data_IF_576312278787
#
_entry.id   IF_576312278787
#
_cell.length_a   1.000
_cell.length_b   1.000
_cell.length_c   1.000
_cell.angle_alpha   90.00
_cell.angle_beta   90.00
_cell.angle_gamma   90.00
#
_symmetry.space_group_name_H-M   'P 1'
#
loop_
_entity.id
_entity.type
_entity.pdbx_description
1 polymer ?
#
# COMPACT_ATOMS: atom_id res chain seq x y z
N UNK A 1 -7.57 23.13 9.54
CA UNK A 1 -8.80 23.29 8.93
C UNK A 1 -8.43 22.56 7.38
N UNK A 2 -9.61 22.21 6.57
CA UNK A 2 -9.46 22.03 5.78
C UNK A 2 -10.63 22.49 4.57
N UNK A 3 -9.29 21.96 3.38
CA UNK A 3 -10.33 23.10 1.49
C UNK A 3 -11.84 22.12 2.01
N UNK A 4 -12.57 22.93 1.50
CA UNK A 4 -13.92 22.19 1.56
C UNK A 4 -13.71 20.49 0.29
N UNK A 5 -13.53 20.84 -0.75
CA UNK A 5 -13.65 19.63 -1.61
C UNK A 5 -12.72 18.31 -1.36
N UNK A 6 -11.96 18.21 -0.13
CA UNK A 6 -11.59 17.68 0.66
C UNK A 6 -12.42 16.96 1.98
N UNK A 7 -12.58 17.79 2.59
CA UNK A 7 -14.13 17.32 3.38
C UNK A 7 -15.15 16.65 2.63
N UNK A 8 -15.31 16.93 1.71
CA UNK A 8 -16.55 16.35 0.73
C UNK A 8 -15.75 15.45 0.00
N UNK A 9 -14.80 14.86 -0.40
CA UNK A 9 -13.89 13.70 -0.72
C UNK A 9 -14.13 12.51 0.40
N UNK A 10 -14.34 12.90 2.08
CA UNK A 10 -14.04 12.22 3.21
C UNK A 10 -15.23 11.54 3.27
N UNK A 11 -16.32 12.56 3.30
CA UNK A 11 -17.55 12.31 3.66
C UNK A 11 -18.24 11.25 2.33
N UNK A 12 -17.94 11.45 1.31
CA UNK A 12 -18.67 10.54 0.20
C UNK A 12 -17.60 9.15 0.36
N UNK A 13 -16.45 9.18 0.64
CA UNK A 13 -15.41 7.93 1.18
C UNK A 13 -16.31 6.96 2.42
N UNK A 14 -16.62 7.95 3.65
CA UNK A 14 -17.74 7.54 4.66
C UNK A 14 -19.03 7.18 4.43
N UNK A 15 -19.51 7.68 3.24
CA UNK A 15 -21.11 7.04 2.80
C UNK A 15 -22.03 7.22 4.28
N UNK A 16 -22.28 5.75 4.17
CA UNK A 16 -23.78 6.07 5.31
C UNK A 16 -22.95 6.09 6.87
N UNK A 17 -21.59 5.96 6.93
CA UNK A 17 -20.80 6.74 8.18
C UNK A 17 -20.35 8.25 8.34
N UNK A 18 -21.28 9.10 7.41
CA UNK A 18 -20.64 10.19 7.47
C UNK A 18 -20.61 10.70 8.45
N UNK A 19 -21.47 10.24 9.57
CA UNK A 19 -21.48 10.63 11.01
C UNK A 19 -20.83 10.98 11.79
N UNK A 20 -19.20 10.66 11.01
CA UNK A 20 -17.74 10.17 11.96
C UNK A 20 -17.17 11.22 11.43
N UNK A 21 -17.26 12.04 10.17
CA UNK A 21 -16.45 13.43 9.46
C UNK A 21 -15.62 14.03 10.21
N UNK A 22 -16.52 14.49 11.26
CA UNK A 22 -15.52 15.69 12.04
C UNK A 22 -14.73 14.72 12.66
N UNK A 23 -14.87 13.56 13.25
CA UNK A 23 -13.60 12.64 13.91
C UNK A 23 -12.49 12.50 13.13
N UNK A 24 -12.85 12.10 11.33
CA UNK A 24 -11.63 11.84 10.20
C UNK A 24 -11.12 13.07 10.53
N UNK A 25 -11.62 13.97 9.88
CA UNK A 25 -10.89 15.24 9.98
C UNK A 25 -10.20 15.93 11.04
N UNK A 26 -10.14 15.77 12.23
CA UNK A 26 -9.69 16.04 13.53
C UNK A 26 -8.76 15.04 13.38
N UNK A 27 -8.80 13.70 13.45
CA UNK A 27 -7.63 13.01 13.20
C UNK A 27 -6.68 13.55 12.20
N UNK A 28 -7.23 13.68 11.22
CA UNK A 28 -5.79 14.30 10.63
C UNK A 28 -5.12 15.95 10.76
N UNK A 29 -5.64 16.62 11.69
CA UNK A 29 -5.14 17.43 12.15
C UNK A 29 -4.47 16.99 13.58
N UNK A 30 -4.24 16.00 14.06
CA UNK A 30 -3.58 15.76 15.03
C UNK A 30 -2.01 15.03 14.62
N UNK A 31 -1.11 15.29 15.67
CA UNK A 31 0.32 14.67 15.28
C UNK A 31 0.25 13.09 15.43
N UNK A 32 0.49 12.19 13.84
CA UNK A 32 0.46 11.20 13.99
C UNK A 32 2.08 10.61 15.21
N UNK A 33 1.65 9.45 15.28
CA UNK A 33 2.86 8.90 16.48
C UNK A 33 3.95 8.11 15.12
N UNK A 34 4.74 7.93 15.55
CA UNK A 34 6.01 6.96 15.24
C UNK A 34 5.64 5.51 14.38
N UNK A 35 5.30 4.83 13.59
CA UNK A 35 5.52 3.32 13.20
C UNK A 35 6.48 2.80 12.71
N UNK A 36 7.13 2.00 13.37
CA UNK A 36 7.98 1.34 12.73
C UNK A 36 7.67 -0.64 12.70
N UNK A 37 8.13 -0.78 11.29
CA UNK A 37 8.60 -2.11 10.95
C UNK A 37 9.55 -2.84 11.00
N UNK A 38 9.41 -4.52 11.72
CA UNK A 38 10.44 -5.11 11.87
C UNK A 38 10.52 -5.64 10.31
N UNK A 39 12.02 -5.95 10.46
CA UNK A 39 12.19 -6.67 9.25
C UNK A 39 11.76 -8.52 9.48
N UNK A 40 10.79 -9.04 8.79
CA UNK A 40 10.71 -10.48 8.54
C UNK A 40 11.38 -11.39 8.21
N UNK A 41 11.94 -12.63 9.23
CA UNK A 41 12.87 -13.59 9.29
C UNK A 41 14.36 -12.75 9.98
N UNK A 42 14.11 -11.04 10.26
CA UNK A 42 15.76 -10.85 10.91
C UNK A 42 15.13 -10.19 12.03
N UNK A 43 14.35 -9.45 12.81
CA UNK A 43 13.96 -8.97 13.79
C UNK A 43 12.24 -9.44 14.43
N UNK A 44 11.85 -9.96 15.61
CA UNK A 44 10.88 -9.61 15.51
C UNK A 44 10.08 -8.25 16.38
N UNK A 45 8.71 -8.05 15.88
CA UNK A 45 8.04 -6.58 16.73
C UNK A 45 8.21 -6.56 18.45
N UNK A 46 8.38 -8.01 18.88
CA UNK A 46 8.62 -7.49 20.42
C UNK A 46 10.02 -7.16 20.56
N UNK A 47 10.85 -7.77 19.64
CA UNK A 47 12.62 -7.49 20.28
C UNK A 47 12.92 -6.17 19.76
N UNK A 48 12.04 -5.72 18.45
CA UNK A 48 12.21 -4.34 18.11
C UNK A 48 11.50 -3.36 19.24
N UNK A 49 10.46 -3.48 19.76
CA UNK A 49 9.37 -2.78 21.05
C UNK A 49 10.76 -2.23 22.14
N UNK A 50 11.35 -3.52 22.49
CA UNK A 50 12.13 -3.83 23.85
C UNK A 50 13.41 -2.80 23.56
N UNK A 51 13.96 -3.19 22.22
CA UNK A 51 15.10 -2.22 21.91
C UNK A 51 14.79 -0.69 21.78
N UNK A 52 13.66 -0.60 21.22
CA UNK A 52 12.93 1.22 20.92
C UNK A 52 12.59 1.27 22.23
N UNK A 53 11.80 0.75 23.47
CA UNK A 53 10.77 1.64 24.46
C UNK A 53 10.04 1.75 23.75
N UNK A 54 9.39 1.03 23.09
CA UNK A 54 7.83 1.04 22.34
C UNK A 54 7.45 0.03 22.91
N UNK A 55 6.11 -0.04 22.15
CA UNK A 55 4.55 -1.14 21.96
C UNK A 55 4.89 -1.72 20.79
N UNK A 56 4.32 -2.86 20.72
CA UNK A 56 4.46 -3.94 19.56
C UNK A 56 2.59 -3.31 18.97
N UNK A 57 2.55 -3.01 18.02
CA UNK A 57 1.39 -2.34 16.91
C UNK A 57 0.14 -3.24 17.36
N UNK A 58 -0.67 -2.93 17.13
CA UNK A 58 -2.19 -3.24 17.14
C UNK A 58 -2.45 -4.70 16.45
N UNK A 59 -1.80 -4.30 14.72
CA UNK A 59 -2.75 -5.05 13.92
C UNK A 59 -1.65 -5.84 13.14
N UNK A 60 -0.84 -5.16 12.48
CA UNK A 60 0.69 -5.43 11.71
C UNK A 60 1.60 -6.47 12.85
N UNK A 61 1.76 -7.60 12.39
CA UNK A 61 2.65 -8.64 13.36
C UNK A 61 4.11 -7.75 13.09
N UNK A 62 4.44 -7.06 12.42
CA UNK A 62 5.38 -6.10 12.49
C UNK A 62 6.12 -4.71 12.85
N UNK A 63 4.81 -4.56 13.20
CA UNK A 63 4.35 -2.68 13.77
C UNK A 63 4.98 -2.43 15.19
N UNK A 64 5.31 -1.85 15.54
CA UNK A 64 6.06 -1.48 16.90
C UNK A 64 5.69 0.18 16.81
N UNK A 65 4.88 1.13 17.83
CA UNK A 65 4.89 2.07 17.41
C UNK A 65 5.58 2.61 19.22
N UNK A 66 6.85 4.05 18.34
CA UNK A 66 7.20 4.93 19.79
C UNK A 66 6.14 6.11 20.03
N UNK A 67 6.72 6.19 21.48
CA UNK A 67 6.38 7.53 22.35
C UNK A 67 6.63 8.49 22.11
N UNK A 68 7.72 8.26 21.37
CA UNK A 68 9.01 9.54 21.35
C UNK A 68 10.33 9.56 20.86
N UNK A 69 11.44 10.23 20.97
CA UNK A 69 12.76 10.11 20.41
C UNK A 69 12.35 9.84 18.41
N UNK A 70 14.04 10.23 18.61
CA UNK A 70 14.55 10.39 17.31
C UNK A 70 14.47 8.60 16.61
N UNK A 71 13.68 7.86 15.96
CA UNK A 71 13.83 7.06 15.12
C UNK A 71 15.19 6.48 14.55
N UNK A 72 16.31 7.73 14.07
CA UNK A 72 17.64 7.27 13.41
C UNK A 72 18.87 7.24 14.52
N UNK A 73 18.38 6.91 15.83
CA UNK A 73 19.56 6.54 16.94
C UNK A 73 19.29 4.91 17.23
N UNK A 74 17.91 4.36 16.72
CA UNK A 74 17.82 2.91 16.68
C UNK A 74 19.22 2.08 16.12
N UNK A 75 19.52 1.33 16.91
CA UNK A 75 20.72 0.37 16.10
C UNK A 75 20.20 -0.16 14.62
N UNK A 76 18.68 -1.01 14.83
CA UNK A 76 17.74 -1.57 14.06
C UNK A 76 17.77 -1.09 12.90
N UNK A 77 17.62 0.50 12.97
CA UNK A 77 17.24 1.23 11.78
C UNK A 77 18.39 1.69 11.36
N UNK A 78 19.44 1.77 11.53
CA UNK A 78 20.90 2.03 10.89
C UNK A 78 21.50 1.01 10.07
N UNK A 79 20.74 -0.56 10.80
CA UNK A 79 21.62 -1.92 10.41
C UNK A 79 20.37 -2.36 9.60
N UNK A 80 19.23 -1.54 8.91
CA UNK A 80 18.23 -2.16 8.00
C UNK A 80 17.54 -3.51 8.60
N UNK A 81 17.45 -3.54 9.66
CA UNK A 81 16.52 -4.57 10.55
C UNK A 81 14.95 -4.49 10.61
N UNK A 82 15.18 -2.96 10.35
CA UNK A 82 13.72 -1.93 10.73
C UNK A 82 13.69 -0.72 9.99
N UNK A 83 12.52 -0.36 9.65
CA UNK A 83 12.28 1.16 8.94
C UNK A 83 11.17 2.04 9.36
N UNK A 84 11.25 3.13 9.11
CA UNK A 84 9.67 3.96 9.98
C UNK A 84 8.97 3.69 8.44
N UNK A 85 7.74 3.12 9.35
CA UNK A 85 6.17 2.72 7.94
C UNK A 85 5.15 2.83 8.77
N UNK A 86 4.08 3.80 8.41
CA UNK A 86 2.80 3.08 8.83
C UNK A 86 2.02 2.00 8.79
N UNK A 87 1.65 1.80 9.94
CA UNK A 87 0.94 0.38 9.85
C UNK A 87 0.19 -0.15 8.99
N UNK A 88 -0.60 1.03 8.36
CA UNK A 88 -1.69 0.52 6.90
C UNK A 88 -0.85 0.58 5.75
N UNK A 89 0.40 1.58 5.56
CA UNK A 89 1.11 0.36 4.82
C UNK A 89 1.85 -0.44 4.54
N UNK A 90 2.19 -1.38 6.10
CA UNK A 90 2.45 -2.57 6.55
C UNK A 90 1.37 -3.34 6.22
N UNK A 91 -0.22 -3.37 6.80
CA UNK A 91 -0.97 -3.79 5.82
C UNK A 91 -1.41 -4.46 4.57
N UNK A 92 -0.91 -3.23 3.79
CA UNK A 92 -1.48 -3.21 2.58
C UNK A 92 -0.45 -4.01 1.96
N UNK A 93 1.08 -4.07 2.38
CA UNK A 93 2.24 -5.12 1.65
C UNK A 93 2.31 -6.52 2.46
N UNK A 94 1.45 -6.52 3.72
CA UNK A 94 0.99 -7.70 3.66
C UNK A 94 -0.06 -8.68 3.14
N UNK A 95 -0.98 -8.14 2.84
CA UNK A 95 -2.30 -7.94 2.26
C UNK A 95 -1.71 -8.80 1.23
N UNK A 96 -0.71 -8.43 0.18
CA UNK A 96 -0.53 -8.90 -1.36
C UNK A 96 0.34 -10.24 -1.00
N UNK A 97 0.54 -10.29 -0.23
CA UNK A 97 1.51 -11.59 0.61
C UNK A 97 0.62 -13.08 0.60
N UNK A 98 -0.84 -12.56 1.20
CA UNK A 98 -1.82 -13.12 1.84
C UNK A 98 -3.02 -13.46 1.32
N UNK A 99 -3.12 -12.41 -0.37
CA UNK A 99 -3.49 -13.19 -1.35
C UNK A 99 -4.19 -14.25 -1.61
N UNK A 100 -5.33 -14.91 -1.69
CA UNK A 100 -5.44 -16.14 -2.57
C UNK A 100 -4.76 -16.44 -4.25
N UNK A 101 -3.59 -16.59 -4.86
CA UNK A 101 -3.52 -17.48 -6.14
C UNK A 101 -4.49 -18.37 -6.62
N UNK A 102 -4.97 -18.54 -7.70
CA UNK A 102 -5.42 -20.01 -8.43
C UNK A 102 -4.39 -20.95 -8.79
N UNK A 103 -3.93 -22.13 -8.57
CA UNK A 103 -2.45 -22.68 -9.36
C UNK A 103 -1.00 -22.28 -8.26
N UNK A 104 -0.45 -22.78 -8.45
CA UNK A 104 1.22 -22.52 -7.10
C UNK A 104 1.62 -21.52 -7.80
N UNK A 105 2.10 -20.57 -6.76
CA UNK A 105 3.11 -19.05 -6.68
C UNK A 105 4.10 -19.69 -7.40
N UNK A 106 4.57 -19.24 -8.23
CA UNK A 106 5.57 -19.24 -9.22
C UNK A 106 6.81 -18.68 -8.15
N UNK A 107 6.53 -17.67 -7.41
CA UNK A 107 7.42 -16.86 -6.59
C UNK A 107 7.72 -15.42 -7.60
N UNK A 108 7.05 -15.16 -8.40
CA UNK A 108 7.75 -14.02 -9.22
C UNK A 108 7.02 -12.72 -8.77
N UNK A 109 7.31 -11.96 -7.88
CA UNK A 109 6.32 -10.74 -7.45
C UNK A 109 6.39 -9.38 -7.69
N UNK A 110 5.81 -8.40 -8.43
CA UNK A 110 6.06 -7.59 -8.85
C UNK A 110 5.75 -6.06 -7.81
N UNK A 111 6.34 -5.02 -7.70
CA UNK A 111 5.93 -3.54 -7.08
C UNK A 111 5.83 -2.71 -7.83
N UNK A 112 4.67 -2.64 -8.53
CA UNK A 112 4.97 -1.60 -9.94
C UNK A 112 5.32 0.47 -9.82
N UNK A 113 4.71 0.31 -8.39
CA UNK A 113 5.01 2.22 -7.94
C UNK A 113 5.92 1.68 -6.65
N UNK A 114 7.23 1.73 -6.80
CA UNK A 114 8.15 1.29 -5.49
C UNK A 114 8.59 2.02 -4.49
N UNK A 115 8.54 3.61 -5.07
CA UNK A 115 9.45 4.59 -4.22
C UNK A 115 8.17 4.76 -3.13
N UNK A 116 9.05 4.83 -2.16
CA UNK A 116 10.16 5.15 -1.57
C UNK A 116 10.67 3.51 -1.19
N UNK A 117 10.15 3.06 -1.50
CA UNK A 117 10.80 1.18 -1.21
C UNK A 117 10.06 0.51 0.54
N UNK A 118 9.50 1.16 1.10
CA UNK A 118 8.98 0.78 2.23
C UNK A 118 8.08 -0.84 2.55
N UNK A 119 7.22 -0.73 1.31
CA UNK A 119 6.16 -1.61 1.31
C UNK A 119 7.23 -2.79 0.35
N UNK A 120 7.89 -2.23 -0.54
CA UNK A 120 9.24 -3.07 -1.28
C UNK A 120 9.92 -3.80 0.03
N UNK A 121 10.52 -3.34 0.37
CA UNK A 121 11.45 -3.84 1.74
C UNK A 121 10.42 -4.58 2.85
N UNK A 122 9.13 -4.77 2.62
CA UNK A 122 8.66 -5.89 3.10
C UNK A 122 8.25 -6.98 2.57
N UNK A 123 7.47 -6.68 1.64
CA UNK A 123 7.60 -7.62 0.54
C UNK A 123 8.51 -8.62 0.25
N UNK A 124 9.52 -8.41 0.15
CA UNK A 124 10.80 -8.52 -0.88
C UNK A 124 11.51 -9.51 0.75
N UNK A 125 11.36 -9.37 2.04
CA UNK A 125 11.69 -10.04 3.65
C UNK A 125 10.17 -10.96 3.21
N UNK A 126 9.23 -11.05 3.44
CA UNK A 126 8.60 -11.73 3.19
C UNK A 126 8.66 -12.85 2.02
N UNK A 127 8.68 -12.64 1.03
CA UNK A 127 9.38 -13.07 -0.10
C UNK A 127 10.63 -14.01 -0.28
N UNK A 128 11.22 -13.56 0.99
CA UNK A 128 12.81 -14.45 1.36
C UNK A 128 12.37 -15.26 2.15
N UNK A 129 11.39 -15.68 2.81
CA UNK A 129 11.19 -17.08 3.58
C UNK A 129 9.92 -17.80 3.09
N UNK A 130 9.54 -17.63 1.57
CA UNK A 130 8.64 -18.01 0.59
C UNK A 130 9.55 -18.56 -0.26
N UNK A 131 11.00 -18.40 -0.99
CA UNK A 131 11.60 -18.41 -2.13
C UNK A 131 11.20 -17.67 -2.88
N UNK A 132 10.15 -16.51 -3.16
CA UNK A 132 9.97 -15.68 -4.22
C UNK A 132 11.01 -14.60 -4.47
N UNK A 133 11.05 -14.06 -5.32
CA UNK A 133 11.85 -12.63 -5.48
C UNK A 133 10.77 -11.57 -6.30
N UNK A 134 11.54 -10.58 -5.80
CA UNK A 134 10.67 -9.00 -6.03
C UNK A 134 11.77 -8.64 -7.35
N UNK A 135 10.40 -8.35 -8.11
CA UNK A 135 10.80 -6.83 -9.00
C UNK A 135 9.99 -5.55 -8.15
N UNK A 136 10.71 -4.20 -8.84
CA UNK A 136 10.29 -3.42 -7.84
C UNK A 136 10.27 -2.17 -9.21
N UNK A 137 9.12 -1.15 -9.43
CA UNK A 137 9.61 -0.48 -10.42
C UNK A 137 9.42 1.41 -10.05
N UNK A 138 10.52 1.89 -10.01
CA UNK A 138 9.97 3.24 -10.20
C UNK A 138 10.83 4.06 -10.99
N UNK A 139 9.82 5.06 -11.61
CA UNK A 139 10.51 5.81 -12.46
C UNK A 139 11.31 7.21 -11.96
N UNK A 140 11.23 7.52 -10.79
CA UNK A 140 12.12 8.61 -10.64
C UNK A 140 13.88 7.94 -9.49
N UNK A 141 14.62 8.90 -10.20
CA UNK A 141 15.79 8.18 -10.26
C UNK A 141 16.07 8.40 -8.20
N UNK A 142 15.84 8.96 -7.81
CA UNK A 142 16.14 9.02 -5.97
C UNK A 142 15.25 8.25 -5.75
N UNK A 143 13.82 8.33 -5.86
CA UNK A 143 13.52 7.45 -5.41
C UNK A 143 13.69 6.00 -5.52
N UNK A 144 13.83 5.80 -6.45
CA UNK A 144 14.77 4.37 -7.04
C UNK A 144 16.20 4.45 -6.29
N UNK A 145 16.66 5.24 -5.86
CA UNK A 145 17.73 4.79 -5.29
C UNK A 145 17.36 4.68 -3.49
N UNK A 146 16.08 5.24 -2.84
CA UNK A 146 15.60 4.84 -1.63
C UNK A 146 14.85 3.62 -1.24
N UNK A 147 14.64 2.85 -3.12
CA UNK A 147 14.22 1.47 -3.08
C UNK A 147 15.75 0.85 -2.90
N UNK A 148 16.53 0.71 -3.61
CA UNK A 148 17.67 0.01 -3.67
C UNK A 148 18.34 -0.11 -2.14
N UNK A 149 18.37 1.27 -1.31
CA UNK A 149 18.76 1.17 0.38
C UNK A 149 18.20 0.51 1.21
N UNK A 150 16.55 0.50 1.19
CA UNK A 150 15.63 -0.15 1.68
C UNK A 150 15.86 -1.67 1.57
N UNK A 151 16.07 -1.64 0.30
CA UNK A 151 16.22 -2.87 0.07
C UNK A 151 17.34 -4.46 0.27
N UNK A 152 18.38 -3.18 0.75
CA UNK A 152 19.85 -3.96 1.06
C UNK A 152 19.60 -5.60 1.49
N UNK A 153 20.47 -6.16 0.91
CA UNK A 153 20.61 -7.95 1.61
C UNK A 153 19.04 -8.53 1.30
N UNK A 154 18.23 -7.94 0.36
CA UNK A 154 17.36 -8.53 -0.02
C UNK A 154 17.45 -9.08 -1.46
N UNK A 155 16.48 -9.85 -2.18
CA UNK A 155 16.37 -10.25 -3.62
C UNK A 155 15.25 -9.36 -3.79
N UNK A 156 15.80 -8.32 -4.72
CA UNK A 156 15.18 -7.48 -5.39
C UNK A 156 15.90 -6.45 -6.87
N UNK A 157 15.26 -6.78 -7.67
CA UNK A 157 15.39 -6.11 -8.82
C UNK A 157 15.08 -4.84 -9.03
N UNK A 158 15.64 -3.40 -9.10
CA UNK A 158 14.75 -2.23 -9.25
C UNK A 158 15.16 -1.63 -10.80
N UNK A 159 14.32 -1.42 -11.08
CA UNK A 159 13.62 -1.16 -12.76
C UNK A 159 13.16 0.57 -12.42
N UNK A 160 14.28 1.36 -13.23
CA UNK A 160 14.22 2.97 -13.13
C UNK A 160 13.36 3.48 -14.45
N UNK A 161 11.93 2.77 -14.60
CA UNK A 161 11.20 2.85 -15.73
C UNK A 161 9.67 3.24 -15.14
N UNK A 162 9.10 3.84 -16.37
CA UNK A 162 7.33 3.65 -16.04
C UNK A 162 6.88 2.71 -15.69
N UNK A 163 6.07 1.94 -15.18
CA UNK A 163 5.30 0.99 -14.75
C UNK A 163 4.24 0.68 -15.95
N UNK A 164 3.98 1.73 -17.06
CA UNK A 164 3.26 1.72 -17.93
C UNK A 164 3.86 1.66 -19.14
N UNK A 165 5.31 1.41 -19.27
CA UNK A 165 6.04 1.58 -20.27
C UNK A 165 6.92 -0.14 -20.26
N UNK A 166 6.77 -0.73 -18.92
CA UNK A 166 7.21 -2.06 -18.51
C UNK A 166 7.17 -2.79 -20.28
N UNK A 167 8.75 -3.43 -20.62
CA UNK A 167 9.09 -3.95 -21.42
C UNK A 167 9.49 -5.92 -20.79
N UNK A 168 8.21 -6.20 -20.03
CA UNK A 168 8.38 -7.51 -19.70
C UNK A 168 6.84 -8.11 -20.30
N UNK A 169 7.81 -9.37 -20.53
CA UNK A 169 6.37 -10.07 -20.72
C UNK A 169 5.30 -10.45 -20.26
N UNK A 170 4.05 -10.33 -20.68
CA UNK A 170 2.69 -10.36 -20.26
C UNK A 170 2.41 -11.90 -19.35
N UNK A 171 2.11 -12.00 -18.30
CA UNK A 171 1.60 -12.96 -17.30
C UNK A 171 2.88 -13.20 -16.86
N UNK A 172 3.99 -12.86 -16.73
CA UNK A 172 5.01 -12.65 -16.06
C UNK A 172 5.26 -12.93 -14.22
N UNK A 173 4.44 -12.64 -13.99
CA UNK A 173 4.44 -12.70 -12.42
C UNK A 173 3.41 -13.15 -11.65
N UNK A 174 3.12 -13.43 -10.73
CA UNK A 174 2.32 -14.24 -9.82
C UNK A 174 1.08 -13.32 -8.58
N UNK A 175 2.36 -12.45 -8.49
CA UNK A 175 1.35 -10.83 -6.85
C UNK A 175 2.10 -9.97 -7.92
N UNK A 176 1.37 -8.66 -8.32
CA UNK A 176 1.41 -7.36 -8.45
C UNK A 176 1.15 -6.44 -7.19
N UNK A 177 1.87 -5.88 -6.84
CA UNK A 177 1.25 -4.38 -5.84
C UNK A 177 1.08 -3.12 -7.00
N UNK A 178 0.42 -2.20 -6.73
CA UNK A 178 0.15 -1.43 -7.10
C UNK A 178 -0.36 -0.37 -6.86
N UNK A 179 0.82 0.10 -5.63
CA UNK A 179 0.68 1.84 -4.29
C UNK A 179 0.29 2.29 -5.37
N UNK A 180 -0.68 2.97 -5.98
CA UNK A 180 -0.82 4.01 -6.97
C UNK A 180 -0.38 5.74 -6.35
N UNK A 181 0.38 6.33 -7.25
CA UNK A 181 0.79 7.95 -7.05
C UNK A 181 -0.61 8.50 -6.93
N UNK A 182 -0.94 9.11 -5.84
CA UNK A 182 -2.33 9.63 -5.86
C UNK A 182 -2.54 10.87 -5.28
N UNK A 183 -3.30 11.53 -4.81
CA UNK A 183 -3.75 12.84 -3.80
C UNK A 183 -2.42 12.74 -2.62
N UNK A 184 -2.68 11.49 -2.01
CA UNK A 184 -2.02 11.78 -0.67
C UNK A 184 -2.76 12.33 0.88
N UNK A 185 -4.50 12.28 -0.03
CA UNK A 185 -5.28 12.90 0.45
C UNK A 185 -5.51 11.84 2.40
N UNK A 186 -4.94 10.67 2.24
CA UNK A 186 -5.01 9.98 3.53
C UNK A 186 -4.00 10.05 4.50
N UNK A 187 -2.89 10.29 3.70
CA UNK A 187 -1.39 11.04 4.99
C UNK A 187 -1.38 12.39 5.14
N UNK A 188 -2.46 13.42 5.40
CA UNK A 188 -2.32 14.10 5.32
C UNK A 188 -2.12 14.62 6.89
N UNK A 189 -2.27 14.13 7.85
CA UNK A 189 -1.90 14.33 9.46
C UNK A 189 0.27 14.19 9.06
N UNK A 190 0.85 13.64 8.26
CA UNK A 190 2.13 13.43 8.12
C UNK A 190 2.48 14.81 6.92
N UNK A 191 1.58 15.29 6.36
CA UNK A 191 2.15 16.39 5.04
C UNK A 191 1.05 17.35 5.05
N UNK A 192 0.64 18.25 6.24
CA UNK A 192 -0.29 18.76 6.39
C UNK A 192 -0.35 19.51 4.78
N UNK A 193 0.67 20.12 4.32
CA UNK A 193 0.95 21.45 3.42
C UNK A 193 0.17 20.44 2.07
N UNK A 194 -0.01 19.49 1.63
CA UNK A 194 -0.52 18.81 0.76
C UNK A 194 -2.04 19.03 0.77
N UNK A 195 -2.70 19.96 1.77
CA UNK A 195 -4.41 20.30 1.89
C UNK A 195 -4.41 21.38 1.45
N UNK A 196 -3.27 22.23 0.44
CA UNK A 196 -3.31 22.98 0.32
C UNK A 196 -2.17 23.58 -1.19
N UNK A 197 -1.66 22.49 -1.61
CA UNK A 197 -1.05 22.19 -2.86
C UNK A 197 -2.10 21.48 -3.16
N UNK A 198 -3.11 20.63 -3.28
CA UNK A 198 -3.35 19.63 -3.91
C UNK A 198 -4.71 20.71 -4.36
N UNK A 199 -5.35 20.51 -5.31
CA UNK A 199 -6.37 20.96 -6.21
C UNK A 199 -7.78 20.02 -6.62
N UNK A 200 -8.66 20.20 -7.14
CA UNK A 200 -9.66 19.34 -7.47
C UNK A 200 -9.31 18.43 -8.70
N UNK A 201 -8.47 19.75 -9.70
CA UNK A 201 -8.10 19.19 -10.87
C UNK A 201 -7.22 17.91 -11.27
N UNK A 202 -6.43 18.23 -10.14
CA UNK A 202 -5.31 17.07 -9.96
C UNK A 202 -6.02 15.67 -9.93
N UNK A 203 -7.03 15.68 -9.60
CA UNK A 203 -7.64 14.42 -9.16
C UNK A 203 -8.37 12.85 -10.45
N UNK A 204 -8.39 13.99 -11.30
CA UNK A 204 -8.84 13.69 -12.74
C UNK A 204 -7.61 12.59 -13.85
N UNK A 205 -6.68 14.03 -13.44
CA UNK A 205 -5.12 13.45 -14.24
C UNK A 205 -4.48 12.20 -13.49
N UNK A 206 -4.54 12.07 -12.10
CA UNK A 206 -4.19 11.14 -11.29
C UNK A 206 -4.82 9.84 -11.26
N UNK A 207 -6.17 9.76 -11.20
CA UNK A 207 -7.29 8.82 -11.88
C UNK A 207 -7.06 8.76 -13.06
N UNK A 208 -6.55 8.57 -13.97
CA UNK A 208 -6.22 8.61 -15.07
C UNK A 208 -4.74 7.57 -15.39
N UNK A 209 -3.83 8.03 -14.87
CA UNK A 209 -2.45 7.14 -14.15
C UNK A 209 -3.00 6.24 -13.73
N UNK A 210 -3.84 6.26 -12.68
CA UNK A 210 -3.72 4.83 -11.58
C UNK A 210 -4.68 3.68 -12.55
N UNK A 211 -6.26 4.20 -13.55
CA UNK A 211 -6.12 3.25 -14.56
C UNK A 211 -5.17 2.67 -15.40
N UNK A 212 -4.19 3.33 -15.64
CA UNK A 212 -3.39 2.83 -16.93
C UNK A 212 -2.50 1.99 -16.36
N UNK A 213 -1.93 2.39 -14.57
CA UNK A 213 -1.13 1.49 -14.30
C UNK A 213 -1.97 0.34 -13.14
N UNK A 214 -3.12 0.59 -12.83
CA UNK A 214 -3.33 -1.38 -12.99
C UNK A 214 -3.97 -1.92 -14.30
N UNK A 215 -4.07 -1.19 -15.57
CA UNK A 215 -3.77 -2.02 -16.62
C UNK A 215 -3.08 -2.76 -16.54
N UNK A 216 -1.41 -2.05 -16.42
CA UNK A 216 -0.37 -2.40 -16.84
C UNK A 216 -0.27 -3.87 -16.00
N UNK A 217 -0.35 -3.23 -14.82
CA UNK A 217 -0.62 -4.31 -13.78
C UNK A 217 -0.78 -6.10 -14.08
N UNK A 218 -2.84 -5.52 -14.70
CA UNK A 218 -3.59 -6.83 -14.73
C UNK A 218 -2.48 -7.46 -16.15
N UNK A 219 -2.22 -6.97 -16.97
CA UNK A 219 -1.38 -7.77 -18.21
C UNK A 219 -0.12 -8.30 -17.65
N UNK A 220 0.40 -7.77 -16.84
CA UNK A 220 2.05 -8.63 -16.37
C UNK A 220 1.11 -10.09 -15.31
N UNK A 221 0.32 -9.87 -14.87
CA UNK A 221 0.13 -10.95 -13.98
C UNK A 221 -0.94 -12.02 -14.98
N UNK A 222 -0.13 -13.43 -14.46
CA UNK A 222 -0.86 -14.43 -15.30
C UNK A 222 -2.44 -14.60 -14.91
N UNK A 223 -2.99 -15.97 -15.78
CA UNK A 223 -3.59 -16.00 -15.18
C UNK A 223 -4.33 -17.11 -13.93
N UNK A 224 -4.81 -16.48 -12.73
CA UNK A 224 -5.12 -16.82 -11.62
C UNK A 224 -4.23 -16.41 -10.84
N UNK A 225 -3.27 -15.46 -11.14
CA UNK A 225 -2.23 -14.24 -9.83
C UNK A 225 -2.94 -13.69 -9.40
N UNK A 226 -2.76 -13.04 -8.82
CA UNK A 226 -3.19 -11.24 -8.15
C UNK A 226 -2.62 -10.52 -8.51
N UNK A 227 -3.86 -8.84 -8.14
CA UNK A 227 -3.19 -7.77 -8.18
C UNK A 227 -3.74 -6.99 -6.95
N UNK A 228 -3.12 -6.14 -6.12
CA UNK A 228 -3.55 -6.00 -5.30
C UNK A 228 -3.13 -4.22 -5.64
N UNK A 229 -4.19 -3.50 -5.61
CA UNK A 229 -4.48 -2.08 -5.80
C UNK A 229 -4.51 -1.45 -4.78
N UNK A 230 -3.56 -0.55 -4.50
CA UNK A 230 -3.83 0.36 -3.17
C UNK A 230 -3.53 2.20 -3.50
N UNK A 231 -4.19 2.90 -2.69
CA UNK A 231 -4.06 4.36 -2.50
C UNK A 231 -3.42 4.62 -1.19
N UNK A 232 -3.16 5.68 -0.63
CA UNK A 232 -3.08 7.07 0.63
C UNK A 232 -4.04 7.88 0.38
N UNK A 233 -5.38 7.44 -0.43
CA UNK A 233 -6.42 8.89 -0.63
C UNK A 233 -7.50 7.81 -0.65
N UNK A 234 -8.37 8.42 0.35
CA UNK A 234 -10.16 8.01 0.34
C UNK A 234 -10.71 8.43 -0.94
N UNK A 235 -10.21 9.10 -1.45
CA UNK A 235 -11.00 9.78 -2.85
C UNK A 235 -11.58 8.99 -3.46
N UNK A 236 -13.36 8.91 -4.05
CA UNK A 236 -13.79 8.04 -4.19
C UNK A 236 -13.71 7.07 -6.01
N UNK A 237 -13.25 8.67 -6.50
CA UNK A 237 -12.11 8.74 -8.14
C UNK A 237 -10.97 7.92 -8.01
N UNK A 238 -10.25 7.60 -7.18
CA UNK A 238 -9.13 7.38 -6.91
C UNK A 238 -8.87 5.80 -6.56
N UNK A 239 -10.18 5.77 -5.82
CA UNK A 239 -10.41 3.73 -5.25
C UNK A 239 -11.49 3.11 -6.07
N UNK A 240 -12.71 3.30 -5.27
CA UNK A 240 -13.83 2.31 -6.18
C UNK A 240 -13.75 2.58 -7.33
N UNK A 241 -13.88 4.08 -7.75
CA UNK A 241 -13.93 4.73 -9.43
C UNK A 241 -12.62 3.33 -10.44
N UNK A 242 -11.65 3.72 -9.79
CA UNK A 242 -10.83 3.14 -10.36
C UNK A 242 -10.35 1.32 -10.92
N UNK A 243 -10.92 0.75 -9.97
CA UNK A 243 -11.43 -0.84 -9.38
C UNK A 243 -12.29 -1.06 -9.74
N UNK A 244 -13.45 -0.46 -9.97
CA UNK A 244 -14.39 -0.89 -11.03
C UNK A 244 -14.63 -0.67 -12.82
N UNK A 245 -13.44 0.49 -12.50
CA UNK A 245 -13.68 0.76 -14.18
C UNK A 245 -12.55 -0.58 -14.71
N UNK A 246 -11.54 -1.03 -13.79
CA UNK A 246 -10.77 -2.39 -13.93
C UNK A 246 -11.14 -3.51 -13.92
N UNK A 247 -12.77 -3.87 -13.25
CA UNK A 247 -13.29 -4.91 -13.26
C UNK A 247 -14.28 -5.39 -14.40
N UNK A 248 -14.62 -3.66 -15.12
CA UNK A 248 -15.42 -3.72 -16.38
C UNK A 248 -14.63 -3.96 -17.61
N UNK A 249 -13.29 -3.61 -17.62
CA UNK A 249 -12.56 -3.32 -19.00
C UNK A 249 -11.59 -4.86 -18.92
N UNK A 250 -11.48 -5.46 -18.20
CA UNK A 250 -10.07 -6.52 -18.29
C UNK A 250 -11.10 -8.10 -17.49
N UNK A 251 -10.64 -8.72 -17.41
CA UNK A 251 -10.55 -9.99 -16.59
C UNK A 251 -10.29 -10.37 -15.31
N UNK A 252 -10.89 -9.88 -14.59
CA UNK A 252 -10.42 -9.27 -12.98
C UNK A 252 -11.40 -9.86 -12.67
N UNK A 253 -11.39 -10.40 -11.22
CA UNK A 253 -12.45 -10.45 -10.09
C UNK A 253 -12.03 -9.81 -8.70
N UNK A 254 -12.81 -9.45 -7.70
CA UNK A 254 -13.33 -8.87 -6.69
C UNK A 254 -12.54 -10.26 -5.58
N UNK A 255 -11.82 -9.79 -5.14
CA UNK A 255 -11.38 -10.77 -3.63
C UNK A 255 -11.90 -10.29 -1.98
N UNK A 256 -12.67 -10.95 -1.38
CA UNK A 256 -12.96 -10.29 -0.36
C UNK A 256 -11.69 -9.55 0.60
N UNK A 257 -11.17 -8.35 0.34
CA UNK A 257 -9.80 -7.80 0.97
C UNK A 257 -9.79 -7.84 2.04
N UNK A 258 -10.92 -8.19 2.96
CA UNK A 258 -11.24 -7.32 4.21
C UNK A 258 -10.72 -8.49 5.05
N UNK A 259 -10.57 -9.84 4.43
CA UNK A 259 -9.78 -11.18 4.98
C UNK A 259 -8.47 -11.21 4.80
N UNK A 260 -7.98 -10.56 4.27
CA UNK A 260 -6.42 -9.75 4.02
C UNK A 260 -5.90 -8.84 5.32
N UNK A 261 -6.89 -8.58 5.85
CA UNK A 261 -6.30 -7.35 6.83
C UNK A 261 -6.74 -7.66 8.25
N UNK A 262 -6.84 -9.15 8.69
CA UNK A 262 -6.92 -9.54 10.15
C UNK A 262 -5.63 -9.01 10.75
N UNK A 263 -5.95 -8.74 11.70
CA UNK A 263 -7.49 -8.76 12.66
C UNK A 263 -8.50 -7.36 12.64
N UNK A 264 -8.11 -6.48 11.32
CA UNK A 264 -8.31 -5.17 12.04
C UNK A 264 -10.05 -5.52 11.27
N UNK A 265 -10.77 -4.62 12.19
CA UNK A 265 -12.06 -5.06 11.44
C UNK A 265 -12.78 -3.58 11.49
N UNK A 266 -13.79 -3.30 10.71
CA UNK A 266 -14.45 -1.65 11.12
C UNK A 266 -13.85 -1.33 9.68
N UNK A 267 -13.84 -2.08 8.58
CA UNK A 267 -12.64 -2.02 6.91
C UNK A 267 -13.88 -1.91 6.39
N UNK A 268 -15.06 -1.64 6.70
CA UNK A 268 -16.10 -1.05 5.21
C UNK A 268 -17.48 -2.32 4.83
N UNK A 269 -18.39 -1.80 3.89
CA UNK A 269 -19.34 -3.56 3.48
C UNK A 269 -17.92 -4.43 2.50
N UNK A 270 -16.54 -3.84 2.27
CA UNK A 270 -16.67 -4.81 1.26
C UNK A 270 -16.95 -4.79 -0.24
N UNK A 271 -16.27 -5.84 -1.07
CA UNK A 271 -15.44 -6.43 -0.98
C UNK A 271 -13.56 -5.73 -0.48
N UNK A 272 -13.48 -4.13 -1.02
CA UNK A 272 -12.21 -3.79 -0.17
C UNK A 272 -12.18 -3.22 0.94
N UNK A 273 -11.60 -2.82 1.11
CA UNK A 273 -11.02 -1.77 2.37
C UNK A 273 -10.63 -0.83 2.36
N UNK A 274 -11.03 0.28 3.61
CA UNK A 274 -10.74 1.57 4.09
C UNK A 274 -9.68 1.70 5.03
N UNK A 275 -8.64 1.85 5.49
CA UNK A 275 -8.68 2.00 6.89
C UNK A 275 -8.76 3.87 6.83
N UNK A 276 -9.07 4.37 8.00
CA UNK A 276 -9.49 5.33 8.86
C UNK A 276 -8.14 5.71 9.59
N UNK A 277 -7.27 6.86 9.74
CA UNK A 277 -6.82 7.44 11.40
C UNK A 277 -7.95 7.25 12.35
N UNK A 278 -8.74 7.98 12.56
CA UNK A 278 -9.98 7.92 13.52
C UNK A 278 -10.28 6.70 13.74
N UNK A 279 -10.27 6.24 13.25
CA UNK A 279 -10.92 4.51 13.34
C UNK A 279 -9.45 3.30 13.91
N UNK A 280 -8.43 3.46 13.17
CA UNK A 280 -7.40 2.56 13.10
C UNK A 280 -6.57 2.74 13.96
N UNK A 281 -5.75 4.06 13.58
CA UNK A 281 -4.47 4.90 14.08
C UNK A 281 -3.69 4.91 12.74
N UNK A 282 -4.04 4.27 11.37
CA UNK A 282 -3.54 4.12 10.48
C UNK A 282 -3.20 5.79 9.72
N UNK A 283 -2.64 5.97 8.31
CA UNK A 283 -3.38 6.59 7.40
C UNK A 283 -4.60 5.94 6.82
N UNK A 284 -5.44 7.00 6.23
CA UNK A 284 -6.25 6.60 5.16
C UNK A 284 -5.77 5.73 3.42
N UNK A 285 -5.42 4.67 4.31
CA UNK A 285 -5.26 3.04 3.06
C UNK A 285 -6.67 3.32 2.56
N UNK A 286 -6.54 2.96 1.07
CA UNK A 286 -7.74 2.30 0.30
C UNK A 286 -6.82 0.60 -0.35
N UNK A 287 -7.68 -0.37 -0.17
CA UNK A 287 -7.36 -1.52 -0.67
C UNK A 287 -8.00 -2.32 -1.35
N UNK A 288 -7.88 -3.02 -2.94
CA UNK A 288 -8.65 -4.00 -3.38
C UNK A 288 -7.58 -5.07 -3.83
N UNK A 289 -7.86 -6.32 -3.60
CA UNK A 289 -7.41 -7.46 -4.29
C UNK A 289 -8.17 -7.57 -5.42
N UNK A 290 -7.85 -7.82 -6.77
CA UNK A 290 -8.04 -8.46 -7.74
C UNK A 290 -7.49 -9.90 -8.28
N UNK A 291 -8.20 -10.58 -9.07
CA UNK A 291 -7.83 -11.75 -9.24
C UNK A 291 -7.87 -12.31 -10.96
N UNK A 292 -7.20 -12.40 -11.63
CA UNK A 292 -6.94 -12.21 -12.74
C UNK A 292 -7.50 -13.90 -13.23
N UNK A 293 -8.32 -13.72 -14.01
CA UNK A 293 -8.96 -15.13 -14.74
C UNK A 293 -8.67 -15.15 -15.80
N UNK A 294 -8.80 -16.40 -16.35
CA UNK A 294 -8.04 -17.08 -17.70
C UNK A 294 -8.92 -16.05 -18.64
N UNK A 295 -7.97 -15.95 -19.66
CA UNK A 295 -8.30 -15.15 -20.71
C UNK A 295 -9.32 -16.32 -21.51
N UNK A 296 -10.50 -15.73 -22.36
CA UNK A 296 -11.37 -16.31 -23.01
C UNK A 296 -10.30 -16.72 -24.34
N UNK A 297 -10.19 -18.07 -24.15
CA UNK A 297 -9.66 -18.67 -26.14
C UNK A 297 -10.76 -17.74 -26.78
N UNK A 298 -10.59 -17.54 -27.98
CA UNK A 298 -10.98 -17.49 -28.85
C UNK A 298 -11.29 -18.44 -30.12
#
# INVERSE_FOLDING_TARGET
AHPRWIAQAFADALGSDAGELDAALAADDARPGVHLAARPGVLTATALAEAAGGEVGRYSPYAVYLSGGDPGRLAALRDGQALVQDEGSQLVARALTLAPCSGDDGGRWLDLCAGPGGKTALIAAIAAQQGATVTAVEPNPRRAELVEQNTIGLDVQVLRVDGRELSLPAESFDRVLVDAPCTGLGALRRRPEARWRRTPADVPVLAKLQRELLAAAIRLTRPGGVVLYATCSPHLAETVGVVSDAIRRHPVTALDTRALFSPVDNLGDGPHVQLWPHRHGTDAMFAAALRKGAVPQE
#
